data_IF_665492588824
#
_entry.id   IF_665492588824
#
_cell.length_a   1.000
_cell.length_b   1.000
_cell.length_c   1.000
_cell.angle_alpha   90.00
_cell.angle_beta   90.00
_cell.angle_gamma   90.00
#
_symmetry.space_group_name_H-M   'P 1'
#
loop_
_entity.id
_entity.type
_entity.pdbx_description
1 polymer ?
#
# COMPACT_ATOMS: atom_id res chain seq x y z
N UNK A 1 -5.92 16.40 -3.61
CA UNK A 1 -4.89 15.70 -4.35
C UNK A 1 -4.87 14.17 -3.58
N UNK A 2 -4.95 13.05 -5.17
CA UNK A 2 -5.39 11.75 -4.49
C UNK A 2 -4.22 10.79 -3.90
N UNK A 3 -4.63 11.24 -2.56
CA UNK A 3 -3.50 10.50 -1.78
C UNK A 3 -2.93 8.91 -2.48
N UNK A 4 -1.39 8.87 -1.82
CA UNK A 4 -0.25 7.79 -2.18
C UNK A 4 -1.16 6.28 -2.49
N UNK A 5 -1.87 5.66 -1.57
CA UNK A 5 -2.61 4.65 -1.26
C UNK A 5 -3.67 3.91 -2.04
N UNK A 6 -4.37 5.22 -2.70
CA UNK A 6 -5.59 5.42 -3.48
C UNK A 6 -5.81 6.11 -4.62
N UNK A 7 -4.31 6.07 -5.21
CA UNK A 7 -5.02 6.28 -6.92
C UNK A 7 -4.87 4.88 -7.42
N UNK A 8 -6.24 5.61 -8.11
CA UNK A 8 -6.49 4.31 -9.89
C UNK A 8 -4.95 5.09 -10.48
N UNK A 9 -4.22 4.32 -10.61
CA UNK A 9 -2.74 4.26 -11.36
C UNK A 9 -2.93 3.61 -12.77
N UNK A 10 -3.88 4.29 -13.40
CA UNK A 10 -4.23 3.71 -14.62
C UNK A 10 -2.58 4.33 -15.33
N UNK A 11 -1.51 4.41 -14.97
CA UNK A 11 -0.29 5.34 -15.62
C UNK A 11 0.32 4.03 -15.41
N UNK A 12 0.73 3.40 -14.47
CA UNK A 12 1.47 1.92 -14.51
C UNK A 12 0.97 0.85 -15.10
N UNK A 13 2.16 0.22 -15.75
CA UNK A 13 1.23 -1.16 -16.82
C UNK A 13 0.74 -2.25 -15.78
N UNK A 14 -0.43 -2.14 -16.22
CA UNK A 14 -1.75 -3.48 -15.75
C UNK A 14 -1.10 -4.69 -15.67
N UNK A 15 -0.39 -4.81 -14.13
CA UNK A 15 0.06 -6.11 -13.48
C UNK A 15 0.87 -6.58 -12.89
N UNK A 16 1.98 -5.48 -12.89
CA UNK A 16 3.19 -5.47 -12.09
C UNK A 16 3.38 -5.65 -10.87
N UNK A 17 3.03 -6.16 -10.00
CA UNK A 17 3.02 -5.89 -8.58
C UNK A 17 4.60 -5.29 -8.30
N UNK A 18 6.12 -5.26 -8.95
CA UNK A 18 7.30 -5.05 -9.03
C UNK A 18 6.62 -3.49 -8.89
N UNK A 19 5.82 -2.83 -10.42
CA UNK A 19 6.18 -1.82 -10.76
C UNK A 19 5.20 -0.80 -10.04
N UNK A 20 4.12 -1.27 -9.44
CA UNK A 20 3.33 -0.71 -8.44
C UNK A 20 4.07 -0.57 -6.98
N UNK A 21 4.76 -1.24 -6.29
CA UNK A 21 5.82 -1.25 -5.22
C UNK A 21 6.90 0.05 -5.47
N UNK A 22 7.63 0.04 -6.72
CA UNK A 22 8.40 0.90 -6.82
C UNK A 22 7.60 2.54 -7.07
N UNK A 23 6.54 2.26 -7.33
CA UNK A 23 5.97 3.47 -7.88
C UNK A 23 5.40 4.36 -6.31
N UNK A 24 4.91 3.49 -5.19
CA UNK A 24 4.57 3.48 -3.72
C UNK A 24 6.34 4.29 -2.84
N UNK A 25 7.59 3.53 -3.34
CA UNK A 25 8.77 4.11 -2.87
C UNK A 25 8.87 5.25 -3.26
N UNK A 26 8.86 5.37 -4.61
CA UNK A 26 9.01 7.06 -5.39
C UNK A 26 8.47 8.11 -4.48
N UNK A 27 6.38 7.42 -4.50
CA UNK A 27 5.74 8.69 -3.90
C UNK A 27 6.28 8.79 -2.22
N UNK A 28 6.49 7.63 -1.46
CA UNK A 28 7.43 7.96 -0.16
C UNK A 28 8.14 8.74 0.61
N UNK A 29 9.27 8.46 -0.81
CA UNK A 29 10.35 9.30 -0.98
C UNK A 29 10.50 11.16 -1.05
N UNK A 30 9.19 10.78 -2.41
CA UNK A 30 9.17 12.15 -2.62
C UNK A 30 8.55 12.99 -2.03
N UNK A 31 7.68 12.36 -0.89
CA UNK A 31 6.87 13.47 0.31
C UNK A 31 7.97 13.41 1.59
N UNK A 32 8.76 12.48 2.02
CA UNK A 32 9.81 12.70 2.55
C UNK A 32 10.64 13.55 2.27
N UNK A 33 11.20 13.98 1.23
CA UNK A 33 12.26 15.08 0.82
C UNK A 33 11.42 16.18 0.21
N UNK A 34 10.32 16.32 0.03
CA UNK A 34 9.34 17.81 0.37
C UNK A 34 9.63 17.96 1.79
N UNK A 35 9.71 17.35 2.98
CA UNK A 35 9.55 17.82 4.39
C UNK A 35 10.51 17.46 5.20
N UNK A 36 11.13 18.71 5.96
CA UNK A 36 12.29 18.59 6.47
C UNK A 36 12.13 17.64 7.78
N UNK A 37 13.27 16.82 8.16
CA UNK A 37 12.99 15.95 9.01
C UNK A 37 12.63 16.20 10.57
N UNK A 38 12.53 17.17 10.56
CA UNK A 38 12.35 17.59 12.28
C UNK A 38 10.76 18.03 12.04
N UNK A 39 10.08 18.45 11.08
CA UNK A 39 8.49 17.95 10.51
C UNK A 39 8.24 17.08 10.75
N UNK A 40 8.87 15.76 9.84
CA UNK A 40 8.55 14.49 10.09
C UNK A 40 7.56 13.69 11.30
N UNK A 41 9.25 14.24 12.17
CA UNK A 41 9.15 13.17 13.50
C UNK A 41 8.25 13.94 14.46
N UNK A 42 7.94 15.65 14.63
CA UNK A 42 7.12 15.98 15.08
C UNK A 42 5.68 15.80 15.00
N UNK A 43 4.80 15.31 13.19
CA UNK A 43 3.37 15.18 12.81
C UNK A 43 3.74 14.01 12.59
N UNK A 44 4.37 13.26 12.69
CA UNK A 44 3.98 11.38 12.55
C UNK A 44 4.63 10.44 13.68
N UNK A 45 4.54 9.68 13.68
CA UNK A 45 5.07 8.67 14.57
C UNK A 45 6.31 8.25 14.61
N UNK A 46 6.79 8.19 13.01
CA UNK A 46 7.92 8.08 12.16
C UNK A 46 9.45 8.82 13.44
N UNK A 47 10.26 7.68 13.96
CA UNK A 47 11.88 7.44 13.89
C UNK A 47 12.85 8.05 13.20
N UNK A 48 13.73 8.31 13.26
CA UNK A 48 14.59 8.86 12.60
C UNK A 48 15.06 7.80 11.78
N UNK A 49 15.18 6.53 12.47
CA UNK A 49 15.76 5.26 11.66
C UNK A 49 14.76 4.94 10.96
N UNK A 50 13.27 5.26 11.01
CA UNK A 50 12.07 4.88 9.88
C UNK A 50 12.11 5.63 8.96
N UNK A 51 12.57 6.97 8.88
CA UNK A 51 12.64 8.25 8.10
C UNK A 51 13.44 7.46 7.27
N UNK A 52 14.93 7.64 7.86
CA UNK A 52 16.41 7.19 6.93
C UNK A 52 15.86 5.88 6.15
N UNK A 53 15.42 4.74 6.75
CA UNK A 53 15.15 3.35 6.01
C UNK A 53 13.97 3.89 4.42
N UNK A 54 13.32 4.91 4.81
CA UNK A 54 12.34 5.08 3.89
C UNK A 54 12.83 5.65 3.22
N UNK A 55 13.96 6.33 3.16
CA UNK A 55 14.57 6.99 2.12
C UNK A 55 15.33 6.69 1.21
N UNK A 56 15.44 5.30 1.53
CA UNK A 56 16.59 4.30 0.28
C UNK A 56 15.77 3.96 -0.73
N UNK A 57 16.83 3.79 -1.36
CA UNK A 57 15.94 3.38 -2.77
C UNK A 57 14.98 1.72 -3.01
N UNK A 58 15.40 0.94 -1.91
CA UNK A 58 14.62 -0.08 -1.81
C UNK A 58 14.85 -0.78 -0.12
N UNK A 59 13.67 0.27 0.30
CA UNK A 59 13.41 0.35 1.54
C UNK A 59 12.90 -1.05 2.14
N UNK A 60 13.73 -2.21 3.16
CA UNK A 60 12.91 -3.36 3.18
C UNK A 60 12.03 -3.17 4.15
N UNK A 61 11.32 -4.54 4.36
CA UNK A 61 9.98 -4.61 4.99
C UNK A 61 9.00 -3.08 5.90
N UNK A 62 8.37 -2.47 4.53
CA UNK A 62 7.32 -1.14 4.71
C UNK A 62 6.28 -1.86 4.55
N UNK A 63 5.60 -1.73 6.12
CA UNK A 63 4.67 -1.74 5.91
C UNK A 63 3.13 -0.67 5.45
N UNK A 64 2.10 -1.10 5.05
CA UNK A 64 1.16 -0.05 4.47
C UNK A 64 0.84 1.18 5.76
N UNK A 65 0.92 0.96 7.08
CA UNK A 65 0.52 1.66 7.66
C UNK A 65 1.79 2.80 8.15
N UNK A 66 3.11 2.30 7.77
CA UNK A 66 3.94 3.47 7.75
C UNK A 66 3.69 4.08 6.22
N UNK A 67 3.39 3.34 5.16
CA UNK A 67 3.23 4.23 3.81
C UNK A 67 2.42 5.05 4.02
N UNK A 68 0.91 4.93 4.85
CA UNK A 68 -0.21 5.85 5.44
C UNK A 68 0.39 6.71 6.28
N UNK A 69 1.48 6.69 7.43
CA UNK A 69 2.06 8.12 7.79
C UNK A 69 2.50 8.57 7.54
N UNK A 70 3.21 8.17 6.31
CA UNK A 70 4.12 9.08 5.26
C UNK A 70 3.00 10.43 4.56
N UNK A 71 1.65 9.24 3.89
CA UNK A 71 0.90 10.14 3.13
C UNK A 71 0.10 10.85 4.15
N UNK A 72 -0.03 11.11 5.27
CA UNK A 72 -0.90 11.56 6.39
C UNK A 72 -0.38 13.37 6.27
N UNK A 73 0.97 13.34 6.01
CA UNK A 73 1.67 14.45 5.86
C UNK A 73 1.53 16.00 4.63
N UNK A 74 0.65 14.85 3.85
CA UNK A 74 0.09 15.46 2.54
C UNK A 74 -1.39 15.57 2.47
N UNK A 75 -2.07 14.30 2.93
CA UNK A 75 -3.52 14.06 3.25
C UNK A 75 -3.91 14.78 4.91
N UNK A 76 -4.61 15.27 5.06
CA UNK A 76 -5.59 15.66 6.23
C UNK A 76 -6.19 14.53 6.90
N UNK A 77 -6.20 13.25 6.73
CA UNK A 77 -6.60 12.36 7.53
C UNK A 77 -5.47 11.73 8.21
N UNK A 78 -6.05 10.64 9.30
CA UNK A 78 -5.63 9.52 10.27
C UNK A 78 -4.84 8.66 9.40
N UNK A 79 -3.67 8.09 9.53
CA UNK A 79 -2.72 7.28 9.22
C UNK A 79 -3.46 5.87 9.30
N UNK A 80 -4.32 5.39 10.12
CA UNK A 80 -5.02 4.41 10.61
C UNK A 80 -6.55 4.29 9.48
N UNK A 81 -6.90 5.67 9.13
CA UNK A 81 -7.85 5.36 8.06
C UNK A 81 -7.46 5.80 6.83
N UNK A 82 -6.36 6.57 6.60
CA UNK A 82 -5.65 6.06 5.12
C UNK A 82 -5.40 4.68 4.92
N UNK A 83 -5.07 3.77 5.81
CA UNK A 83 -4.39 2.42 5.67
C UNK A 83 -5.85 1.67 5.33
N UNK A 84 -7.02 2.01 6.38
CA UNK A 84 -8.22 1.52 5.86
C UNK A 84 -8.96 1.42 4.65
N UNK A 85 -8.70 3.02 4.24
CA UNK A 85 -9.12 3.07 2.90
C UNK A 85 -8.25 2.49 1.75
N UNK A 86 -7.00 2.27 1.77
CA UNK A 86 -6.05 1.11 1.17
C UNK A 86 -7.07 0.19 0.60
N UNK A 87 -7.17 -0.87 1.89
CA UNK A 87 -7.71 -2.29 1.69
C UNK A 87 -9.30 -2.11 1.04
N UNK A 88 -10.24 -1.26 1.50
CA UNK A 88 -11.23 -0.65 1.05
C UNK A 88 -11.30 -0.66 -0.49
N UNK A 89 -10.40 -0.10 -0.59
CA UNK A 89 -10.22 0.47 -2.43
C UNK A 89 -9.83 -1.00 -3.12
N UNK A 90 -9.06 -2.29 -2.56
CA UNK A 90 -9.06 -3.71 -2.69
C UNK A 90 -9.98 -4.69 -2.67
N UNK A 91 -10.85 -4.26 -1.57
CA UNK A 91 -12.21 -4.83 -1.84
C UNK A 91 -13.29 -4.70 -3.00
N UNK A 92 -13.16 -3.16 -2.63
CA UNK A 92 -14.32 -2.45 -3.98
C UNK A 92 -13.67 -3.21 -5.38
N UNK A 93 -12.25 -3.09 -5.23
CA UNK A 93 -11.88 -3.99 -6.75
C UNK A 93 -12.21 -5.22 -7.21
N UNK A 94 -12.36 -6.23 -5.99
CA UNK A 94 -12.74 -7.19 -6.19
C UNK A 94 -14.17 -7.48 -6.56
N UNK A 95 -15.13 -6.39 -5.41
CA UNK A 95 -16.65 -6.33 -5.44
C UNK A 95 -16.52 -6.03 -7.10
N UNK A 96 -15.75 -4.82 -7.65
CA UNK A 96 -15.99 -4.63 -9.34
C UNK A 96 -15.69 -6.14 -10.51
N UNK A 97 -14.87 -6.42 -9.74
CA UNK A 97 -14.42 -7.89 -10.92
C UNK A 97 -15.21 -9.20 -10.72
N UNK A 98 -16.00 -8.90 -9.56
CA UNK A 98 -17.10 -10.17 -9.00
C UNK A 98 -15.85 -11.47 -8.84
N UNK A 99 -14.90 -10.99 -7.84
CA UNK A 99 -13.78 -11.67 -7.31
C UNK A 99 -13.77 -12.33 -6.25
N UNK A 100 -13.90 -13.57 -5.58
CA UNK A 100 -13.97 -13.97 -4.54
C UNK A 100 -12.13 -14.42 -3.84
N UNK A 101 -12.04 -14.51 -2.85
CA UNK A 101 -10.67 -14.48 -1.78
C UNK A 101 -10.12 -15.91 -2.80
N UNK A 102 -11.06 -16.82 -2.58
CA UNK A 102 -10.63 -18.08 -3.08
C UNK A 102 -10.03 -18.36 -4.89
N UNK A 103 -10.39 -17.22 -5.25
CA UNK A 103 -10.46 -16.78 -7.02
C UNK A 103 -9.15 -16.35 -6.71
N UNK A 104 -8.66 -15.28 -5.95
CA UNK A 104 -7.88 -14.36 -5.85
C UNK A 104 -6.20 -14.95 -5.07
N UNK A 105 -6.89 -16.05 -4.00
CA UNK A 105 -5.72 -16.29 -3.29
C UNK A 105 -4.32 -16.89 -4.51
N UNK A 106 -4.70 -18.01 -5.38
CA UNK A 106 -3.69 -18.54 -6.58
C UNK A 106 -3.34 -17.15 -7.27
N UNK A 107 -2.94 -16.47 -6.94
CA UNK A 107 -2.62 -15.33 -7.75
C UNK A 107 -1.48 -14.41 -7.05
N UNK A 108 -1.90 -14.37 -5.83
CA UNK A 108 -0.77 -13.79 -4.67
C UNK A 108 0.19 -14.42 -3.87
N UNK A 109 1.32 -14.39 -4.72
CA UNK A 109 2.73 -15.29 -4.30
C UNK A 109 2.89 -15.29 -2.42
N UNK A 110 2.93 -16.27 -2.05
CA UNK A 110 3.95 -15.99 -1.02
C UNK A 110 2.36 -15.81 0.69
N UNK A 111 0.95 -15.78 0.12
CA UNK A 111 0.07 -16.19 0.84
C UNK A 111 -0.22 -17.37 1.45
N UNK A 112 0.29 -18.02 2.50
CA UNK A 112 -0.43 -19.44 2.69
C UNK A 112 -1.46 -19.99 3.12
N UNK A 113 -2.02 -19.24 3.15
CA UNK A 113 -4.00 -19.51 3.17
C UNK A 113 -4.71 -18.65 2.60
N UNK A 114 -6.45 -18.91 2.73
CA UNK A 114 -6.96 -18.13 1.84
C UNK A 114 -7.38 -17.00 3.51
N UNK A 115 -7.85 -17.49 4.72
CA UNK A 115 -7.89 -16.60 5.41
C UNK A 115 -6.67 -15.96 6.38
N UNK A 116 -5.85 -15.88 5.91
CA UNK A 116 -4.62 -15.28 5.68
C UNK A 116 -4.58 -14.14 4.80
N UNK A 117 -5.06 -14.18 2.91
CA UNK A 117 -5.33 -13.46 2.32
C UNK A 117 -6.46 -12.44 3.49
N UNK A 118 -7.67 -13.06 3.78
CA UNK A 118 -9.01 -12.65 3.99
C UNK A 118 -8.71 -11.65 5.10
N UNK A 119 -7.58 -11.99 6.48
CA UNK A 119 -7.41 -11.09 7.36
C UNK A 119 -6.74 -10.18 7.25
N UNK A 120 -5.23 -10.09 6.12
CA UNK A 120 -4.89 -8.90 5.87
C UNK A 120 -5.85 -7.79 5.12
N UNK A 121 -7.07 -8.30 3.75
CA UNK A 121 -8.20 -7.47 3.46
C UNK A 121 -8.59 -6.75 4.71
N UNK A 122 -8.77 -7.32 5.39
CA UNK A 122 -9.79 -7.06 6.75
C UNK A 122 -8.96 -5.98 7.77
N UNK A 123 -7.80 -6.19 7.45
CA UNK A 123 -6.94 -5.31 8.30
C UNK A 123 -7.12 -5.91 10.06
N UNK A 124 -7.08 -7.33 10.09
CA UNK A 124 -6.77 -8.24 11.11
C UNK A 124 -5.37 -8.11 11.57
N UNK A 125 -4.27 -8.18 10.16
CA UNK A 125 -3.03 -8.17 9.99
C UNK A 125 -2.58 -7.36 9.65
N UNK A 126 -1.07 -6.98 10.11
CA UNK A 126 -0.25 -6.09 9.49
C UNK A 126 0.33 -6.29 8.28
N UNK A 127 0.08 -5.78 7.04
CA UNK A 127 0.51 -5.97 5.75
C UNK A 127 1.65 -5.28 5.53
N UNK A 128 2.41 -5.89 5.11
CA UNK A 128 3.81 -4.85 4.30
C UNK A 128 2.93 -4.52 2.82
N UNK A 129 3.97 -3.60 2.38
CA UNK A 129 3.84 -2.72 0.77
C UNK A 129 3.59 -3.47 -0.67
N UNK A 130 4.77 -4.48 -0.05
CA UNK A 130 4.97 -5.58 -0.83
C UNK A 130 3.97 -6.19 -1.43
N UNK A 131 3.45 -7.23 -0.03
CA UNK A 131 2.23 -7.69 -0.11
C UNK A 131 1.21 -7.38 -0.62
N UNK A 132 0.80 -5.74 -0.30
CA UNK A 132 -0.49 -4.68 -0.76
C UNK A 132 -0.31 -4.52 -2.58
N UNK A 133 1.11 -4.83 -2.86
CA UNK A 133 1.18 -4.53 -4.29
C UNK A 133 0.91 -5.47 -5.21
N UNK A 134 1.42 -6.50 -4.70
CA UNK A 134 0.92 -8.19 -5.13
C UNK A 134 -0.34 -8.63 -5.16
N UNK A 135 -1.30 -7.92 -4.31
CA UNK A 135 -3.00 -7.99 -4.12
C UNK A 135 -3.33 -6.93 -4.95
N UNK A 136 -2.83 -6.13 -5.30
CA UNK A 136 -3.37 -4.95 -6.00
C UNK A 136 -3.34 -5.34 -7.46
N UNK A 137 -2.43 -5.57 -7.52
CA UNK A 137 -2.08 -6.58 -8.88
C UNK A 137 -2.73 -7.79 -9.30
N UNK A 138 -3.35 -8.63 -8.62
CA UNK A 138 -3.85 -9.48 -8.45
C UNK A 138 -5.14 -9.40 -8.62
N UNK A 139 -5.78 -8.25 -8.03
CA UNK A 139 -6.95 -7.74 -7.71
C UNK A 139 -7.21 -6.97 -9.63
N UNK A 140 -6.50 -6.13 -9.85
CA UNK A 140 -6.26 -5.08 -11.33
C UNK A 140 -6.41 -6.69 -12.04
N UNK A 141 -5.32 -7.85 -12.81
CA UNK A 141 -5.43 -8.78 -13.52
C UNK A 141 -6.90 -9.44 -13.64
N UNK A 142 -7.89 -9.65 -11.99
CA UNK A 142 -9.03 -10.17 -12.45
C UNK A 142 -10.38 -9.06 -12.93
N UNK A 143 -10.13 -7.98 -12.85
CA UNK A 143 -10.64 -6.78 -13.73
C UNK A 143 -10.74 -6.98 -15.25
N UNK A 144 -9.65 -7.41 -15.87
CA UNK A 144 -9.21 -7.76 -17.52
C UNK A 144 -9.87 -8.99 -17.58
N UNK A 145 -10.21 -10.05 -16.81
CA UNK A 145 -10.38 -11.61 -17.55
C UNK A 145 -11.55 -11.61 -17.52
#
# INVERSE_FOLDING_TARGET
>A
MRGLLNQDRTDIPLGAAEDRYKSYIDAIRRIIDQHNRQKIQQETALDLPQVIRLQKRNPREITIYEAATVEALVEPLPPQELALQARETLVLGMAVSVTDVKSLFPEVEGVTSKEKLQSLLDGERSCSLTRYAEIEAAVARQRLA
#
